data_IF_632312097013
#
_entry.id   IF_632312097013
#
_cell.length_a   1.000
_cell.length_b   1.000
_cell.length_c   1.000
_cell.angle_alpha   90.00
_cell.angle_beta   90.00
_cell.angle_gamma   90.00
#
_symmetry.space_group_name_H-M   'P 1'
#
loop_
_entity.id
_entity.type
_entity.pdbx_description
1 polymer ?
#
# COMPACT_ATOMS: atom_id res chain seq x y z
N UNK A 1 5.65 13.78 3.88
CA UNK A 1 4.66 14.29 2.80
C UNK A 1 4.58 13.56 1.43
N UNK A 2 5.73 12.77 1.55
CA UNK A 2 5.30 11.69 -0.07
C UNK A 2 4.73 10.85 0.54
N UNK A 3 4.58 10.54 1.49
CA UNK A 3 3.46 9.29 1.74
C UNK A 3 1.86 9.82 1.17
N UNK A 4 1.83 10.85 1.55
CA UNK A 4 0.49 11.64 1.26
C UNK A 4 0.42 11.50 -0.10
N UNK A 5 1.05 11.60 -0.94
CA UNK A 5 1.43 11.71 -2.57
C UNK A 5 1.03 10.45 -2.67
N UNK A 6 1.20 9.09 -2.44
CA UNK A 6 1.90 7.77 -2.53
C UNK A 6 0.04 8.08 -2.30
N UNK A 7 -0.23 7.29 -1.29
CA UNK A 7 -1.56 6.98 -0.77
C UNK A 7 -2.76 7.98 -1.79
N UNK A 8 -2.93 9.05 -2.30
CA UNK A 8 -3.57 9.76 -3.29
C UNK A 8 -3.87 8.86 -4.64
N UNK A 9 -2.79 8.23 -5.30
CA UNK A 9 -2.73 7.23 -6.38
C UNK A 9 -2.57 6.11 -5.77
N UNK A 10 -2.45 5.79 -4.71
CA UNK A 10 -2.67 4.18 -4.68
C UNK A 10 -5.22 4.22 -4.37
N UNK A 11 -5.41 5.16 -4.08
CA UNK A 11 -6.57 5.05 -3.54
C UNK A 11 -7.37 5.23 -5.45
N UNK A 12 -6.64 5.61 -6.27
CA UNK A 12 -7.22 5.48 -7.96
C UNK A 12 -6.83 3.94 -7.99
N UNK A 13 -5.50 3.56 -7.65
CA UNK A 13 -5.00 2.20 -7.69
C UNK A 13 -6.15 1.09 -7.12
N UNK A 14 -6.80 0.85 -5.83
CA UNK A 14 -7.59 0.63 -5.17
C UNK A 14 -8.66 0.78 -6.52
N UNK A 15 -9.37 1.89 -6.96
CA UNK A 15 -10.74 1.80 -7.75
C UNK A 15 -10.82 0.67 -8.99
N UNK A 16 -9.19 1.02 -9.53
CA UNK A 16 -8.86 0.32 -10.96
C UNK A 16 -8.73 -1.70 -10.14
N UNK A 17 -8.34 -1.98 -9.03
CA UNK A 17 -8.59 -3.26 -8.42
C UNK A 17 -10.33 -3.32 -8.49
N UNK A 18 -10.74 -2.69 -7.64
CA UNK A 18 -12.10 -3.34 -7.29
C UNK A 18 -12.96 -3.07 -8.77
N UNK A 19 -12.97 -2.58 -10.00
CA UNK A 19 -13.50 -2.44 -10.88
C UNK A 19 -13.10 -4.17 -11.81
N UNK A 20 -11.67 -4.41 -11.35
CA UNK A 20 -11.76 -5.78 -11.94
C UNK A 20 -11.98 -6.90 -11.26
N UNK A 21 -12.65 -6.88 -10.17
CA UNK A 21 -13.04 -8.01 -9.19
C UNK A 21 -13.82 -8.50 -9.56
N UNK A 22 -13.49 -9.81 -9.88
CA UNK A 22 -14.62 -11.05 -10.58
C UNK A 22 -16.08 -10.98 -10.09
N UNK A 23 -16.97 -10.63 -11.14
CA UNK A 23 -18.31 -10.05 -10.46
C UNK A 23 -19.17 -11.44 -9.36
N UNK A 24 -18.41 -12.88 -9.41
CA UNK A 24 -19.07 -13.75 -8.44
C UNK A 24 -17.87 -13.74 -6.98
N UNK A 25 -17.61 -12.75 -6.79
CA UNK A 25 -16.40 -12.75 -5.59
C UNK A 25 -17.29 -11.26 -4.54
N UNK A 26 -18.45 -11.82 -4.08
CA UNK A 26 -19.14 -10.91 -3.19
C UNK A 26 -18.13 -10.48 -1.65
N UNK A 27 -17.38 -11.54 -1.65
CA UNK A 27 -16.81 -11.03 0.04
C UNK A 27 -15.39 -10.73 -0.59
N UNK A 28 -15.33 -10.77 -1.30
CA UNK A 28 -13.26 -9.92 -2.22
C UNK A 28 -14.05 -8.62 -2.24
N UNK A 29 -14.81 -8.09 -2.76
CA UNK A 29 -15.70 -6.97 -2.89
C UNK A 29 -15.55 -6.05 -1.68
N UNK A 30 -16.27 -6.70 -0.79
CA UNK A 30 -16.00 -6.47 1.05
C UNK A 30 -15.11 -5.94 1.32
N UNK A 31 -13.92 -6.69 1.55
CA UNK A 31 -12.34 -6.90 1.95
C UNK A 31 -12.05 -5.91 0.94
N UNK A 32 -11.84 -5.46 -0.17
CA UNK A 32 -11.90 -4.52 -0.63
C UNK A 32 -12.18 -2.75 -0.45
N UNK A 33 -13.45 -3.10 -1.00
CA UNK A 33 -14.68 -1.94 0.11
C UNK A 33 -13.80 -0.90 1.42
N UNK A 34 -13.24 -2.09 2.41
CA UNK A 34 -13.01 -1.85 3.65
C UNK A 34 -11.60 -1.43 3.45
N UNK A 35 -10.89 -1.53 2.33
CA UNK A 35 -9.50 -0.65 1.92
C UNK A 35 -9.81 1.08 1.84
N UNK A 36 -10.78 0.85 1.04
CA UNK A 36 -11.18 2.52 0.77
C UNK A 36 -11.60 2.97 2.03
N UNK A 37 -12.54 2.50 3.21
CA UNK A 37 -12.73 3.20 4.13
C UNK A 37 -11.25 3.20 5.02
N UNK A 38 -10.49 2.35 4.86
CA UNK A 38 -9.38 3.20 6.08
C UNK A 38 -8.23 3.80 5.42
N UNK A 39 -8.64 3.58 4.24
CA UNK A 39 -8.03 5.15 2.99
C UNK A 39 -8.00 6.50 3.33
N UNK A 40 -9.57 6.24 3.45
CA UNK A 40 -10.56 7.90 3.77
C UNK A 40 -9.99 8.37 5.19
N UNK A 41 -9.63 7.87 6.07
CA UNK A 41 -9.65 7.39 7.55
C UNK A 41 -7.73 8.12 7.45
N UNK A 42 -7.06 7.59 6.46
CA UNK A 42 -6.02 7.92 6.81
C UNK A 42 -5.45 9.27 5.87
N UNK A 43 -6.21 9.33 4.86
CA UNK A 43 -6.13 10.89 4.12
C UNK A 43 -6.14 11.72 5.29
N UNK A 44 -7.56 11.93 6.05
CA UNK A 44 -7.90 12.48 6.90
C UNK A 44 -6.82 12.55 7.95
N UNK A 45 -6.06 11.36 8.31
CA UNK A 45 -4.93 11.97 9.34
C UNK A 45 -3.75 12.47 8.98
N UNK A 46 -3.42 12.19 7.58
CA UNK A 46 -2.54 12.73 7.10
C UNK A 46 -2.48 14.27 7.23
N UNK A 47 -3.76 14.97 6.95
CA UNK A 47 -4.24 16.43 6.99
C UNK A 47 -3.57 16.90 8.55
N UNK A 48 -4.83 15.92 9.35
CA UNK A 48 -4.22 16.47 10.85
C UNK A 48 -2.75 16.83 10.94
N UNK A 49 -1.80 15.21 10.76
CA UNK A 49 -0.52 15.45 10.81
C UNK A 49 0.36 15.96 10.47
N UNK A 50 0.06 16.72 9.25
CA UNK A 50 0.13 17.90 8.24
C UNK A 50 0.07 19.27 9.09
N UNK A 51 -0.97 19.77 9.84
CA UNK A 51 -1.08 20.92 10.48
C UNK A 51 -0.24 20.93 12.15
N UNK A 52 0.16 19.49 12.79
CA UNK A 52 0.99 19.39 13.72
C UNK A 52 2.26 19.48 13.58
N UNK A 53 2.66 19.22 11.98
CA UNK A 53 4.03 19.07 11.92
C UNK A 53 4.58 20.22 10.92
N UNK A 54 3.55 21.38 10.76
CA UNK A 54 3.82 22.27 9.88
C UNK A 54 4.37 22.10 8.20
N UNK A 55 4.05 20.68 7.83
CA UNK A 55 4.08 19.90 6.63
C UNK A 55 3.00 20.83 5.45
N UNK A 56 3.71 21.35 4.83
CA UNK A 56 2.71 21.77 3.51
C UNK A 56 2.67 20.83 2.38
N UNK A 57 2.06 19.92 2.31
CA UNK A 57 1.23 18.92 1.68
C UNK A 57 0.83 19.18 0.27
N UNK A 58 0.31 20.76 -0.12
CA UNK A 58 0.02 20.72 -1.32
C UNK A 58 1.41 21.34 -2.51
N UNK A 59 2.24 21.74 -2.04
CA UNK A 59 3.37 22.16 -2.78
C UNK A 59 4.46 21.26 -2.45
N UNK A 60 4.22 19.86 -2.02
CA UNK A 60 5.77 19.32 -1.69
C UNK A 60 5.73 18.59 -3.21
N UNK A 61 6.94 18.48 -3.72
CA UNK A 61 6.98 17.82 -5.20
C UNK A 61 7.20 16.34 -4.88
N UNK A 62 6.84 15.51 -5.84
CA UNK A 62 7.17 14.22 -5.41
C UNK A 62 8.25 13.97 -5.89
N UNK A 63 9.35 13.05 -4.94
CA UNK A 63 10.80 12.78 -5.07
C UNK A 63 10.60 11.58 -6.34
N UNK A 64 11.80 11.17 -6.96
CA UNK A 64 12.12 10.25 -8.22
C UNK A 64 11.42 8.91 -7.69
N UNK A 65 11.66 8.03 -6.47
CA UNK A 65 11.09 7.06 -5.89
C UNK A 65 9.35 6.94 -5.97
N UNK A 66 8.99 8.51 -5.32
CA UNK A 66 7.44 8.04 -5.38
C UNK A 66 6.71 8.19 -6.70
N UNK A 67 7.50 8.99 -7.89
CA UNK A 67 7.29 8.82 -8.81
C UNK A 67 7.45 7.92 -9.97
N UNK A 68 8.40 7.26 -9.78
CA UNK A 68 8.29 6.04 -10.12
C UNK A 68 7.70 5.26 -9.52
N UNK A 69 7.02 5.31 -8.46
CA UNK A 69 6.28 4.02 -7.69
C UNK A 69 4.52 4.73 -8.58
N UNK A 70 4.35 5.78 -8.63
CA UNK A 70 3.14 5.96 -8.98
C UNK A 70 2.78 5.48 -10.35
N UNK A 71 4.11 5.79 -10.70
CA UNK A 71 3.79 5.29 -12.92
C UNK A 71 3.26 4.25 -12.93
N UNK A 72 4.18 2.95 -11.57
CA UNK A 72 4.63 1.85 -11.77
C UNK A 72 2.58 1.19 -11.38
N UNK A 73 2.13 1.97 -10.82
CA UNK A 73 0.29 1.60 -10.10
C UNK A 73 -0.25 2.22 -11.40
N UNK A 74 0.11 3.12 -12.18
CA UNK A 74 -0.50 3.84 -13.27
C UNK A 74 -0.70 2.59 -13.74
N UNK A 75 0.78 1.74 -14.78
CA UNK A 75 0.57 0.79 -15.46
C UNK A 75 -0.09 -0.42 -15.28
N UNK A 76 -0.47 -0.60 -13.49
CA UNK A 76 -1.10 -1.67 -13.32
C UNK A 76 -2.43 -1.57 -13.99
N UNK A 77 -2.78 -0.04 -13.67
CA UNK A 77 -4.43 0.50 -14.57
C UNK A 77 -4.83 -0.04 -15.46
N UNK A 78 -3.58 -0.60 -16.32
CA UNK A 78 -4.37 -0.30 -18.16
C UNK A 78 -5.32 -1.66 -18.20
N UNK A 79 -6.14 -1.90 -19.01
CA UNK A 79 -7.23 -2.63 -19.08
C UNK A 79 -6.69 -4.07 -19.15
N UNK A 80 -5.48 -4.05 -20.06
CA UNK A 80 -5.00 -5.45 -20.50
C UNK A 80 -4.22 -6.65 -19.35
N UNK A 81 -4.22 -5.39 -18.09
CA UNK A 81 -3.63 -6.57 -16.98
C UNK A 81 -4.41 -7.21 -16.20
N UNK A 82 -4.09 -8.03 -15.84
CA UNK A 82 -5.02 -9.44 -15.44
C UNK A 82 -5.41 -9.05 -13.90
N UNK A 83 -6.43 -9.38 -13.39
CA UNK A 83 -6.92 -9.47 -11.88
C UNK A 83 -6.07 -9.98 -10.80
N UNK A 84 -5.63 -11.12 -11.49
CA UNK A 84 -4.41 -11.58 -10.52
C UNK A 84 -2.85 -11.01 -10.28
N UNK A 85 -2.90 -10.38 -10.98
CA UNK A 85 -1.40 -9.54 -11.34
C UNK A 85 -2.09 -8.03 -10.69
N UNK A 86 -2.57 -7.30 -10.21
CA UNK A 86 -3.11 -6.43 -9.78
C UNK A 86 -3.65 -6.71 -8.31
N UNK A 87 -3.99 -7.86 -8.19
CA UNK A 87 -4.46 -8.16 -6.73
C UNK A 87 -2.99 -8.61 -5.86
N UNK A 88 -2.42 -9.59 -6.20
CA UNK A 88 -0.95 -9.60 -5.72
C UNK A 88 -0.49 -8.06 -5.30
N UNK A 89 -0.04 -7.27 -6.33
CA UNK A 89 0.47 -5.94 -6.17
C UNK A 89 -0.25 -5.37 -5.46
N UNK A 90 -1.34 -5.26 -5.34
CA UNK A 90 -2.08 -4.54 -3.78
C UNK A 90 -1.83 -5.36 -2.49
N UNK A 91 -1.78 -6.77 -2.35
CA UNK A 91 -1.61 -7.11 -1.17
C UNK A 91 -0.21 -6.63 -0.62
N UNK A 92 0.59 -7.02 -1.58
CA UNK A 92 2.17 -6.86 -1.51
C UNK A 92 2.35 -5.11 -0.49
N UNK A 93 1.56 -4.37 -1.67
CA UNK A 93 1.94 -2.91 -0.84
C UNK A 93 1.25 -2.92 0.27
N UNK A 94 0.17 -3.40 0.61
CA UNK A 94 -0.69 -3.83 2.22
C UNK A 94 0.03 -4.15 3.23
N UNK A 95 0.74 -5.36 3.24
CA UNK A 95 1.51 -6.32 3.98
C UNK A 95 3.07 -5.76 4.31
N UNK A 96 3.61 -4.94 2.91
CA UNK A 96 4.85 -4.34 3.47
C UNK A 96 4.92 -3.11 4.53
N UNK A 97 3.48 -2.86 4.65
CA UNK A 97 3.23 -1.46 5.65
C UNK A 97 2.83 -2.01 6.87
N UNK A 98 1.97 -3.39 6.88
CA UNK A 98 2.17 -4.46 8.35
C UNK A 98 3.20 -5.16 8.83
N UNK A 99 4.27 -4.95 8.14
CA UNK A 99 5.59 -5.93 8.37
C UNK A 99 6.56 -5.16 8.83
N UNK A 100 6.79 -3.74 8.23
CA UNK A 100 7.21 -2.75 8.95
C UNK A 100 6.45 -1.80 10.25
N UNK A 101 5.63 -1.84 10.30
CA UNK A 101 5.22 -1.19 11.59
C UNK A 101 5.07 -2.95 12.40
N UNK A 102 4.69 -3.79 12.42
CA UNK A 102 4.93 -4.86 13.20
C UNK A 102 5.86 -4.55 14.58
N UNK A 103 6.87 -5.01 14.34
CA UNK A 103 7.91 -4.70 15.98
C UNK A 103 7.35 -3.56 16.51
N UNK A 104 6.78 -2.21 16.02
CA UNK A 104 7.08 -0.95 16.44
C UNK A 104 6.07 -1.09 17.85
N UNK A 105 5.12 -1.58 17.72
CA UNK A 105 4.10 -1.68 19.36
C UNK A 105 4.94 -3.16 20.03
N UNK A 106 5.66 -3.21 20.18
CA UNK A 106 6.63 -4.13 21.01
C UNK A 106 6.72 -3.71 22.31
N UNK A 107 6.36 -4.82 23.32
CA UNK A 107 6.64 -4.52 24.75
C UNK A 107 7.91 -3.06 24.69
N UNK A 108 9.06 -3.34 24.26
CA UNK A 108 10.55 -3.53 24.15
C UNK A 108 10.84 -2.69 23.21
N UNK A 109 10.09 -1.91 21.87
CA UNK A 109 10.08 -1.53 20.88
C UNK A 109 10.73 -0.06 21.79
N UNK A 110 11.41 0.72 20.68
CA UNK A 110 11.81 1.88 21.17
C UNK A 110 11.32 3.36 20.12
N UNK A 111 10.20 2.85 20.27
CA UNK A 111 9.43 3.77 18.84
C UNK A 111 8.83 4.82 19.78
N UNK A 112 9.42 6.44 19.14
CA UNK A 112 9.13 8.01 19.96
C UNK A 112 7.79 7.96 19.83
N UNK A 113 7.55 8.44 21.08
CA UNK A 113 6.46 8.54 21.72
C UNK A 113 5.30 9.56 20.67
N UNK A 114 6.24 10.57 20.22
CA UNK A 114 5.54 11.15 18.73
C UNK A 114 4.98 10.37 17.57
N UNK A 115 5.33 9.36 17.42
CA UNK A 115 5.16 8.24 16.25
C UNK A 115 4.62 7.20 16.75
N UNK A 116 4.09 7.07 17.79
CA UNK A 116 3.16 5.88 18.26
C UNK A 116 1.76 5.90 17.52
N UNK A 117 0.67 6.85 17.21
CA UNK A 117 -0.01 6.90 16.23
C UNK A 117 0.22 6.19 15.03
N UNK A 118 1.02 6.56 14.16
CA UNK A 118 1.56 6.05 13.40
C UNK A 118 1.67 4.79 13.07
N UNK A 119 2.62 4.02 14.14
CA UNK A 119 2.71 2.61 14.67
C UNK A 119 1.35 1.97 14.72
N UNK A 120 0.45 2.46 15.21
CA UNK A 120 -0.63 1.66 15.90
C UNK A 120 -1.67 2.07 14.53
N UNK A 121 -1.51 2.47 13.26
CA UNK A 121 -2.28 2.49 11.86
C UNK A 121 -1.88 1.07 11.29
N UNK A 122 -0.89 0.81 11.44
CA UNK A 122 -0.21 -0.18 10.33
C UNK A 122 0.42 -1.33 11.49
N UNK A 123 0.53 -0.96 12.32
CA UNK A 123 1.25 -2.49 13.75
C UNK A 123 0.22 -3.11 14.44
N UNK A 124 -0.99 -2.70 14.00
CA UNK A 124 -2.72 -3.39 15.08
C UNK A 124 -2.96 -4.61 14.35
N UNK A 125 -3.33 -5.46 15.25
CA UNK A 125 -3.90 -6.75 15.04
C UNK A 125 -4.98 -6.72 13.80
N UNK A 126 -5.80 -5.28 13.92
CA UNK A 126 -6.93 -5.21 12.62
C UNK A 126 -6.28 -5.06 11.08
N UNK A 127 -5.40 -4.56 11.19
CA UNK A 127 -4.85 -4.01 9.85
C UNK A 127 -3.80 -5.79 9.58
N UNK A 128 -3.14 -6.50 10.10
CA UNK A 128 -2.98 -7.76 10.23
C UNK A 128 -3.69 -8.59 9.63
N UNK A 129 -5.11 -8.38 10.67
CA UNK A 129 -6.33 -9.39 9.60
C UNK A 129 -6.72 -8.67 8.80
N UNK A 130 -6.37 -7.77 8.21
CA UNK A 130 -6.83 -7.17 6.51
C UNK A 130 -5.60 -8.16 5.32
N UNK A 131 -4.52 -7.95 5.78
CA UNK A 131 -3.52 -8.22 5.54
C UNK A 131 -3.68 -9.47 4.67
N UNK A 132 -3.77 -10.78 6.07
CA UNK A 132 -4.06 -11.98 5.78
C UNK A 132 -5.49 -12.17 4.84
N UNK A 133 -6.68 -11.39 4.42
CA UNK A 133 -7.70 -11.28 4.16
C UNK A 133 -7.79 -11.36 2.60
N UNK A 134 -6.75 -10.40 2.19
CA UNK A 134 -5.95 -10.19 1.39
C UNK A 134 -5.37 -10.92 0.55
N UNK A 135 -4.24 -11.97 1.33
CA UNK A 135 -3.35 -13.01 0.93
C UNK A 135 -4.38 -13.50 0.72
N UNK A 136 -5.36 -14.13 0.99
CA UNK A 136 -6.41 -15.64 0.58
C UNK A 136 -7.07 -15.18 -0.43
N UNK A 137 -7.46 -13.83 -0.91
CA UNK A 137 -7.91 -13.16 -2.33
C UNK A 137 -6.63 -13.35 -3.56
N UNK A 138 -5.75 -13.04 -2.85
CA UNK A 138 -4.12 -13.30 -3.86
C UNK A 138 -4.14 -14.29 -4.23
N UNK A 139 -3.79 -15.36 -3.37
CA UNK A 139 -3.26 -16.82 -3.08
C UNK A 139 -5.02 -17.66 -4.45
N UNK A 140 -5.80 -17.28 -4.15
CA UNK A 140 -7.05 -17.70 -4.93
C UNK A 140 -7.11 -17.45 -6.30
N UNK A 141 -6.32 -15.79 -6.53
CA UNK A 141 -6.12 -15.49 -7.96
C UNK A 141 -5.29 -15.87 -8.25
N UNK A 142 -4.20 -16.43 -7.78
CA UNK A 142 -3.08 -17.39 -8.61
C UNK A 142 -3.11 -18.83 -8.75
N UNK A 143 -3.88 -18.91 -7.67
CA UNK A 143 -4.11 -20.63 -8.45
C UNK A 143 -5.30 -21.01 -9.20
N UNK A 144 -5.79 -20.53 -9.66
CA UNK A 144 -6.82 -19.86 -11.00
C UNK A 144 -6.01 -18.90 -12.02
N UNK A 145 -4.84 -18.50 -12.13
CA UNK A 145 -4.14 -18.24 -13.52
C UNK A 145 -3.62 -18.78 -13.81
N UNK A 146 -3.34 -18.69 -15.40
CA UNK A 146 -2.48 -19.59 -16.23
C UNK A 146 -0.87 -19.35 -15.40
N UNK A 147 -0.35 -19.85 -15.80
CA UNK A 147 1.65 -19.93 -15.24
C UNK A 147 2.09 -18.73 -16.08
N UNK A 148 1.68 -17.95 -17.05
CA UNK A 148 2.23 -16.60 -17.87
C UNK A 148 1.60 -15.39 -16.87
N UNK A 149 0.06 -15.60 -16.07
CA UNK A 149 -0.07 -14.76 -15.57
C UNK A 149 0.48 -14.60 -14.52
N UNK A 150 0.71 -15.99 -13.59
CA UNK A 150 1.62 -16.33 -12.46
C UNK A 150 2.85 -15.67 -12.48
N UNK A 151 3.43 -16.28 -13.73
CA UNK A 151 4.92 -15.04 -13.56
C UNK A 151 4.70 -13.92 -13.74
N UNK A 152 4.15 -13.21 -14.60
CA UNK A 152 3.73 -11.92 -14.51
C UNK A 152 3.03 -10.92 -13.29
N UNK A 153 2.34 -12.04 -12.21
CA UNK A 153 2.24 -11.53 -10.90
C UNK A 153 3.32 -11.46 -9.75
N UNK A 154 4.30 -12.55 -10.01
CA UNK A 154 5.81 -12.76 -9.38
C UNK A 154 6.53 -11.52 -9.77
N UNK A 155 6.73 -11.39 -11.18
CA UNK A 155 7.32 -9.59 -11.43
C UNK A 155 6.88 -8.38 -10.70
N UNK A 156 5.65 -8.60 -10.77
CA UNK A 156 4.95 -7.32 -10.20
C UNK A 156 5.00 -7.38 -8.76
N UNK A 157 5.13 -8.03 -7.88
CA UNK A 157 5.80 -8.60 -6.49
C UNK A 157 7.13 -8.09 -6.36
N UNK A 158 7.74 -8.55 -7.42
CA UNK A 158 9.32 -8.60 -7.01
C UNK A 158 9.29 -6.67 -7.23
N UNK A 159 8.47 -6.08 -8.49
CA UNK A 159 8.64 -4.61 -8.91
C UNK A 159 8.05 -3.29 -7.18
N UNK A 160 7.26 -4.38 -6.57
CA UNK A 160 6.52 -3.28 -5.58
C UNK A 160 7.89 -3.35 -4.24
N UNK A 161 8.11 -4.67 -4.20
CA UNK A 161 9.03 -4.22 -3.20
C UNK A 161 10.45 -3.62 -3.43
N UNK A 162 10.73 -3.91 -4.54
CA UNK A 162 11.81 -2.44 -5.34
C UNK A 162 11.75 -1.55 -5.05
N UNK A 163 10.30 -0.65 -5.35
CA UNK A 163 9.41 0.62 -5.14
C UNK A 163 9.68 0.39 -3.80
N UNK A 164 9.03 -0.21 -3.03
CA UNK A 164 9.02 0.29 -1.08
C UNK A 164 10.77 0.32 -0.77
N UNK A 165 11.58 -0.37 -1.44
CA UNK A 165 12.94 -0.06 -1.07
C UNK A 165 13.48 1.17 -0.84
N UNK A 166 13.33 1.60 -2.55
CA UNK A 166 13.44 3.02 -2.55
C UNK A 166 12.78 4.28 -1.89
N UNK A 167 11.34 3.56 -1.74
CA UNK A 167 9.89 4.52 -1.01
C UNK A 167 11.08 4.88 0.30
N UNK A 168 11.29 3.74 1.12
CA UNK A 168 11.49 3.72 2.35
C UNK A 168 13.15 4.47 2.10
N UNK A 169 13.82 4.47 1.29
CA UNK A 169 15.35 4.74 1.28
C UNK A 169 15.16 6.49 0.54
N UNK A 170 14.50 6.99 0.04
CA UNK A 170 14.03 8.64 0.42
C UNK A 170 13.46 8.99 1.38
N UNK A 171 12.80 8.67 2.70
CA UNK A 171 12.94 9.23 3.98
C UNK A 171 14.13 9.11 4.79
N UNK A 172 15.15 8.21 4.42
CA UNK A 172 16.62 8.88 4.61
C UNK A 172 16.81 9.60 4.27
N UNK A 173 16.94 10.62 3.21
CA UNK A 173 17.59 11.38 2.93
C UNK A 173 18.22 12.93 3.59
N UNK A 174 19.44 12.48 3.24
CA UNK A 174 20.37 13.96 4.03
C UNK A 174 20.99 13.77 5.25
N UNK A 175 20.18 12.70 6.14
CA UNK A 175 21.05 12.69 7.41
C UNK A 175 22.74 11.98 7.98
N UNK A 176 22.99 12.21 6.35
CA UNK A 176 24.36 11.59 6.36
C UNK A 176 25.27 11.97 4.88
N UNK A 177 25.04 13.51 4.62
CA UNK A 177 26.00 13.80 3.62
C UNK A 177 26.70 15.36 4.27
#
# INVERSE_FOLDING_TARGET
SQDYIFVREFVRFLASVLLKTPKNSTKDIDIILGGFVALEQEIAWFRKEALNWEVDLLNCSPQKANQDYCRFLESLMQPDVEYAVIIVAFWTIEVVYCDSFATCLEFDAKTPPLLLEACQRWGNKGFKQYCTSLQQIADKALDNAPRDVQHKAEEAFTQVLRNEIEFWNMSYGDAMK
#
